data_IF_617718415364
#
_entry.id   IF_617718415364
#
_cell.length_a   1.000
_cell.length_b   1.000
_cell.length_c   1.000
_cell.angle_alpha   90.00
_cell.angle_beta   90.00
_cell.angle_gamma   90.00
#
_symmetry.space_group_name_H-M   'P 1'
#
loop_
_entity.id
_entity.type
_entity.pdbx_description
1 polymer ?
#
# COMPACT_ATOMS: atom_id res chain seq x y z
N UNK A 1 -16.18 -3.03 2.57
CA UNK A 1 -14.82 -3.41 1.36
C UNK A 1 -15.55 -2.64 0.07
N UNK A 2 -14.81 -2.13 -0.52
CA UNK A 2 -14.88 -1.61 -1.92
C UNK A 2 -14.73 -2.16 -2.67
N UNK A 3 -15.15 -1.89 -3.84
CA UNK A 3 -14.95 -2.66 -5.17
C UNK A 3 -13.99 -1.80 -6.05
N UNK A 4 -13.20 -2.33 -6.87
CA UNK A 4 -12.18 -1.67 -8.12
C UNK A 4 -12.59 0.09 -8.34
N UNK A 5 -13.87 0.40 -8.17
CA UNK A 5 -14.46 1.47 -8.54
C UNK A 5 -14.82 2.26 -7.12
N UNK A 6 -14.37 1.96 -6.18
CA UNK A 6 -14.48 2.71 -4.93
C UNK A 6 -15.92 2.75 -4.50
N UNK A 7 -16.97 1.84 -4.46
CA UNK A 7 -17.75 1.64 -4.40
C UNK A 7 -18.17 0.74 -3.20
N UNK A 8 -18.91 1.61 -1.96
CA UNK A 8 -19.00 0.34 -0.88
C UNK A 8 -20.04 -0.50 -1.33
N UNK A 9 -19.74 -2.05 -1.31
CA UNK A 9 -19.96 -3.06 -1.40
C UNK A 9 -20.84 -3.25 0.26
N UNK A 10 -22.39 -3.93 -0.15
CA UNK A 10 -23.69 -4.22 1.00
C UNK A 10 -22.77 -5.05 2.03
N UNK A 11 -23.26 -5.17 2.95
CA UNK A 11 -22.90 -5.67 4.44
C UNK A 11 -23.22 -6.92 3.89
N UNK A 12 -22.35 -8.12 3.54
CA UNK A 12 -22.44 -9.59 3.43
C UNK A 12 -22.20 -9.78 1.97
N UNK A 13 -21.57 -9.68 1.10
CA UNK A 13 -21.24 -9.24 -0.35
C UNK A 13 -20.08 -10.86 0.15
N UNK A 14 -20.00 -11.97 -0.49
CA UNK A 14 -19.51 -13.59 -0.60
C UNK A 14 -18.40 -12.41 -1.35
N UNK A 15 -17.17 -12.35 -0.95
CA UNK A 15 -15.98 -12.12 -1.44
C UNK A 15 -15.68 -13.49 -2.99
N UNK A 16 -15.37 -12.81 -3.66
CA UNK A 16 -15.23 -13.62 -4.79
C UNK A 16 -13.74 -14.57 -4.29
N UNK A 17 -14.06 -16.13 -4.81
CA UNK A 17 -13.01 -17.10 -4.39
C UNK A 17 -11.58 -16.66 -5.15
N UNK A 18 -10.36 -16.35 -4.36
CA UNK A 18 -9.39 -16.06 -4.57
C UNK A 18 -8.32 -16.60 -5.74
N UNK A 19 -8.79 -16.61 -7.03
CA UNK A 19 -7.81 -17.19 -7.88
C UNK A 19 -6.16 -16.96 -7.13
N UNK A 20 -5.37 -18.53 -6.90
CA UNK A 20 -4.05 -18.62 -6.94
C UNK A 20 -2.92 -17.22 -7.53
N UNK A 21 -2.92 -15.79 -7.22
CA UNK A 21 -2.03 -15.96 -7.95
C UNK A 21 -0.66 -16.29 -8.53
N UNK A 22 -0.26 -16.61 -10.13
CA UNK A 22 0.78 -17.07 -10.55
C UNK A 22 2.15 -16.99 -9.09
N UNK A 23 3.07 -17.86 -9.19
CA UNK A 23 4.49 -17.85 -8.36
C UNK A 23 5.39 -16.29 -8.55
N UNK A 24 5.43 -16.38 -9.90
CA UNK A 24 6.20 -15.15 -10.46
C UNK A 24 5.04 -13.78 -10.80
N UNK A 25 3.83 -13.73 -10.32
CA UNK A 25 3.48 -12.57 -10.60
C UNK A 25 3.61 -11.55 -9.26
N UNK A 26 4.62 -10.87 -9.84
CA UNK A 26 5.19 -8.96 -9.52
C UNK A 26 4.45 -8.26 -9.26
N UNK A 27 3.26 -8.25 -10.22
CA UNK A 27 2.76 -6.81 -10.31
C UNK A 27 2.09 -6.43 -9.27
N UNK A 28 2.11 -4.95 -8.88
CA UNK A 28 2.44 -4.05 -10.38
C UNK A 28 3.70 -3.73 -10.54
N UNK A 29 4.97 -4.36 -9.74
CA UNK A 29 6.12 -4.20 -10.45
C UNK A 29 6.95 -5.33 -11.62
N UNK A 30 7.33 -4.78 -12.61
CA UNK A 30 7.62 -5.83 -13.83
C UNK A 30 8.92 -6.76 -13.14
N UNK A 31 9.46 -6.67 -12.13
CA UNK A 31 10.22 -7.98 -11.74
C UNK A 31 10.52 -8.12 -9.79
N UNK A 32 11.13 -9.09 -9.22
CA UNK A 32 11.26 -9.24 -7.94
C UNK A 32 12.36 -8.44 -7.50
N UNK A 33 13.31 -7.71 -8.02
CA UNK A 33 14.35 -7.30 -8.09
C UNK A 33 13.61 -5.24 -7.74
N UNK A 34 13.02 -5.18 -8.77
CA UNK A 34 11.65 -3.84 -8.43
C UNK A 34 11.17 -3.61 -7.31
N UNK A 35 10.60 -4.99 -6.94
CA UNK A 35 9.60 -4.90 -5.51
C UNK A 35 10.97 -4.81 -4.20
N UNK A 36 12.03 -5.56 -4.44
CA UNK A 36 12.85 -5.48 -3.15
C UNK A 36 13.69 -3.99 -3.41
N UNK A 37 13.38 -3.81 -4.12
CA UNK A 37 14.38 -2.07 -4.24
C UNK A 37 13.58 -1.29 -3.67
N UNK A 38 12.10 -1.22 -4.18
CA UNK A 38 10.97 -0.37 -3.69
C UNK A 38 10.39 -0.84 -2.22
N UNK A 39 10.34 -1.57 -1.57
CA UNK A 39 10.49 -2.14 -0.13
C UNK A 39 11.80 -1.39 0.18
N UNK A 40 13.03 -1.44 0.40
CA UNK A 40 13.92 -1.17 1.00
C UNK A 40 14.32 -0.12 0.70
N UNK A 41 13.74 1.07 -0.49
CA UNK A 41 13.76 2.33 0.33
C UNK A 41 12.61 2.85 1.01
N UNK A 42 11.48 2.04 0.73
CA UNK A 42 10.31 2.65 1.33
C UNK A 42 10.10 2.42 2.60
N UNK A 43 10.34 1.07 3.14
CA UNK A 43 10.16 0.12 4.53
C UNK A 43 11.46 0.50 5.21
N UNK A 44 12.47 0.69 4.61
CA UNK A 44 13.88 0.14 5.06
C UNK A 44 14.69 1.75 5.71
N UNK A 45 14.68 1.94 4.48
CA UNK A 45 15.84 3.46 4.30
C UNK A 45 15.09 4.66 4.60
N UNK A 46 13.64 5.24 4.42
CA UNK A 46 12.88 5.93 4.14
C UNK A 46 13.55 7.70 3.51
N UNK A 47 14.34 6.80 2.60
CA UNK A 47 15.32 8.30 1.67
C UNK A 47 14.51 9.65 1.52
N UNK A 48 14.90 10.43 1.68
CA UNK A 48 14.38 11.88 1.25
C UNK A 48 13.87 11.69 -0.37
N UNK A 49 13.04 12.22 -1.07
CA UNK A 49 12.65 12.32 -1.98
C UNK A 49 14.08 13.20 -2.81
N UNK A 50 14.67 13.82 -2.92
CA UNK A 50 15.65 14.76 -3.16
C UNK A 50 16.88 14.20 -3.22
N UNK A 51 17.14 12.79 -2.44
CA UNK A 51 18.37 11.60 -1.98
C UNK A 51 17.87 10.94 -3.21
N UNK A 52 16.56 10.66 -3.29
CA UNK A 52 16.41 9.06 -3.84
C UNK A 52 15.95 9.39 -5.34
N UNK A 53 15.94 11.02 -5.73
CA UNK A 53 16.14 11.60 -7.28
C UNK A 53 17.67 11.43 -7.81
N UNK A 54 18.51 11.99 -7.20
CA UNK A 54 19.61 12.18 -7.35
C UNK A 54 20.44 10.54 -7.29
N UNK A 55 19.83 9.39 -6.45
CA UNK A 55 20.54 8.16 -6.61
C UNK A 55 20.20 7.80 -8.31
N UNK A 56 18.83 7.65 -8.36
CA UNK A 56 18.12 7.52 -10.06
C UNK A 56 18.91 8.38 -11.41
N UNK A 57 19.82 9.57 -10.97
CA UNK A 57 20.01 9.76 -11.81
C UNK A 57 21.43 9.62 -12.06
N UNK A 58 22.01 9.19 -11.08
CA UNK A 58 23.49 8.60 -10.77
C UNK A 58 23.36 7.32 -11.30
N UNK A 59 22.22 6.27 -10.88
CA UNK A 59 22.49 5.03 -11.55
C UNK A 59 22.37 5.13 -12.87
N UNK A 60 20.94 6.23 -13.53
CA UNK A 60 20.66 5.69 -15.26
C UNK A 60 22.58 6.32 -15.59
N UNK A 61 23.07 7.37 -14.99
CA UNK A 61 24.69 8.01 -15.43
C UNK A 61 25.37 6.80 -15.82
N UNK A 62 25.70 6.15 -15.17
CA UNK A 62 26.16 4.90 -15.07
C UNK A 62 26.07 3.64 -15.93
N UNK A 63 24.93 3.54 -16.62
CA UNK A 63 24.19 2.35 -17.39
C UNK A 63 24.21 3.43 -19.20
N UNK A 64 24.40 4.61 -19.29
CA UNK A 64 24.76 5.04 -20.53
C UNK A 64 25.78 4.51 -21.39
N UNK A 65 26.94 4.05 -20.37
CA UNK A 65 27.88 3.54 -21.69
C UNK A 65 27.43 1.90 -22.46
N UNK A 66 26.83 1.28 -21.55
CA UNK A 66 26.33 -0.18 -21.58
C UNK A 66 25.46 -0.42 -22.14
N UNK A 67 24.32 0.67 -22.23
CA UNK A 67 22.65 0.85 -22.59
C UNK A 67 21.32 0.25 -22.24
N UNK A 68 22.10 0.16 -20.89
CA UNK A 68 20.86 -0.09 -19.57
C UNK A 68 20.28 1.30 -18.94
N UNK A 69 19.45 0.51 -18.53
CA UNK A 69 18.23 1.73 -18.09
C UNK A 69 18.22 1.75 -16.42
N UNK A 70 17.78 2.53 -15.43
CA UNK A 70 17.49 1.96 -14.27
C UNK A 70 16.37 1.16 -14.14
N UNK A 71 16.06 0.79 -12.32
CA UNK A 71 15.19 0.18 -12.18
C UNK A 71 14.19 0.65 -12.29
N UNK A 72 14.02 1.91 -11.50
CA UNK A 72 12.93 3.09 -11.70
C UNK A 72 13.89 4.33 -12.46
N UNK A 73 12.85 4.84 -12.83
CA UNK A 73 13.01 6.52 -14.04
C UNK A 73 12.87 7.28 -13.34
N UNK A 74 12.19 7.24 -11.98
CA UNK A 74 12.36 8.16 -11.20
C UNK A 74 11.49 7.96 -10.14
N UNK A 75 11.53 8.57 -8.67
CA UNK A 75 10.38 8.34 -7.78
C UNK A 75 9.48 8.48 -7.48
N UNK A 76 8.79 9.46 -8.93
CA UNK A 76 7.39 9.00 -9.40
C UNK A 76 6.90 7.94 -9.57
N UNK A 77 7.51 7.27 -10.39
CA UNK A 77 7.36 6.14 -11.13
C UNK A 77 7.38 5.10 -9.69
N UNK A 78 8.26 4.93 -9.08
CA UNK A 78 8.46 4.19 -7.77
C UNK A 78 7.26 4.16 -7.06
N UNK A 79 6.87 5.32 -6.40
CA UNK A 79 5.73 5.66 -5.69
C UNK A 79 5.03 5.60 -6.17
N UNK A 80 4.35 5.46 -7.47
CA UNK A 80 3.06 5.01 -8.71
C UNK A 80 2.96 3.65 -8.43
N UNK A 81 3.91 3.08 -8.47
CA UNK A 81 4.00 1.54 -8.88
C UNK A 81 3.55 0.75 -7.14
N UNK A 82 4.71 1.46 -6.19
CA UNK A 82 3.94 1.30 -4.39
C UNK A 82 3.29 1.12 -4.26
N UNK A 83 1.87 2.69 -4.55
CA UNK A 83 0.30 2.91 -4.48
C UNK A 83 -0.39 2.03 -5.65
N UNK A 84 0.15 1.87 -6.16
CA UNK A 84 -0.88 0.59 -7.39
C UNK A 84 -0.54 -0.66 -6.52
N UNK A 85 0.77 -0.91 -5.86
CA UNK A 85 0.67 -2.06 -5.04
C UNK A 85 -0.76 -2.61 -4.66
N UNK A 86 -1.62 -3.36 -5.09
CA UNK A 86 -2.54 -4.14 -4.37
C UNK A 86 -2.17 -4.46 -3.45
N UNK A 87 -2.34 -3.70 -2.02
CA UNK A 87 -1.96 -4.44 -0.90
C UNK A 87 -3.25 -5.96 -1.20
N UNK A 88 -2.28 -7.08 -0.79
CA UNK A 88 -2.95 -8.23 -1.01
C UNK A 88 -4.44 -8.07 -0.32
N UNK A 89 -5.58 -9.35 -0.60
CA UNK A 89 -6.57 -9.46 0.15
C UNK A 89 -6.18 -10.29 1.51
N UNK A 90 -5.17 -9.08 2.49
CA UNK A 90 -5.42 -9.37 3.71
C UNK A 90 -6.87 -8.68 3.72
N UNK A 91 -7.33 -9.85 4.49
CA UNK A 91 -8.73 -9.61 5.42
C UNK A 91 -8.70 -8.97 6.26
N UNK A 92 -8.87 -7.46 6.02
CA UNK A 92 -9.12 -6.56 6.83
C UNK A 92 -10.10 -6.78 8.03
N UNK A 93 -9.28 -6.77 9.30
CA UNK A 93 -9.95 -7.73 10.49
C UNK A 93 -10.61 -6.31 10.76
N UNK A 94 -11.88 -6.24 11.59
CA UNK A 94 -12.10 -5.32 12.36
C UNK A 94 -12.99 -5.99 13.69
N UNK A 95 -12.65 -5.15 14.65
CA UNK A 95 -13.17 -5.52 15.66
C UNK A 95 -14.23 -4.04 16.11
N UNK A 96 -15.29 -3.84 16.35
CA UNK A 96 -15.89 -2.66 17.27
C UNK A 96 -15.57 -2.45 18.45
N UNK A 97 -15.12 -1.27 18.93
CA UNK A 97 -15.29 -0.55 19.84
C UNK A 97 -16.52 0.46 20.14
N UNK A 98 -16.87 0.39 21.35
CA UNK A 98 -17.32 1.31 21.64
C UNK A 98 -16.42 2.33 23.76
N UNK A 99 -16.70 3.20 23.57
CA UNK A 99 -16.67 3.66 24.86
C UNK A 99 -17.27 2.70 26.28
N UNK A 100 -16.34 2.10 27.20
CA UNK A 100 -17.07 1.64 28.31
C UNK A 100 -16.25 2.65 29.77
N UNK A 101 -16.33 3.79 29.93
CA UNK A 101 -15.70 4.47 31.13
C UNK A 101 -16.94 4.86 31.62
N UNK A 102 -16.53 5.87 32.43
CA UNK A 102 -17.89 6.18 33.89
C UNK A 102 -18.80 7.27 32.91
N UNK A 103 -20.10 6.79 32.91
CA UNK A 103 -20.89 7.29 32.12
C UNK A 103 -21.20 8.94 32.59
N UNK A 104 -20.94 10.27 32.14
CA UNK A 104 -21.39 11.22 32.95
C UNK A 104 -22.46 11.74 32.63
N UNK A 105 -23.38 12.64 33.29
CA UNK A 105 -24.68 13.12 33.15
C UNK A 105 -25.05 13.77 31.86
N UNK A 106 -24.30 14.36 31.01
CA UNK A 106 -24.51 14.62 29.47
C UNK A 106 -23.53 14.27 28.41
N UNK A 107 -23.45 12.96 28.33
CA UNK A 107 -22.74 12.50 27.64
C UNK A 107 -22.08 13.13 26.15
N UNK A 108 -21.18 13.29 25.41
CA UNK A 108 -20.81 13.39 24.35
C UNK A 108 -21.19 12.29 23.20
N UNK A 109 -21.85 12.65 21.85
CA UNK A 109 -22.39 11.69 21.17
C UNK A 109 -21.93 10.30 20.77
N UNK A 110 -19.94 10.66 20.91
CA UNK A 110 -19.31 9.66 20.34
C UNK A 110 -19.31 8.93 21.60
N UNK A 111 -19.99 9.03 22.74
CA UNK A 111 -19.41 7.90 23.97
C UNK A 111 -20.61 7.06 23.75
N UNK A 112 -21.51 6.88 23.18
CA UNK A 112 -22.60 5.95 23.00
C UNK A 112 -22.66 5.85 22.05
N UNK A 113 -21.53 6.07 20.75
CA UNK A 113 -21.68 5.33 19.54
C UNK A 113 -20.55 3.81 19.72
N UNK A 114 -20.58 3.29 18.62
CA UNK A 114 -20.00 1.73 17.82
C UNK A 114 -19.28 2.43 16.80
N UNK A 115 -17.74 2.12 16.99
CA UNK A 115 -16.82 2.67 15.79
C UNK A 115 -16.23 1.02 15.28
N UNK A 116 -16.03 0.59 14.23
CA UNK A 116 -15.12 0.09 13.73
C UNK A 116 -13.52 0.34 13.50
N UNK A 117 -12.67 -0.57 14.18
CA UNK A 117 -11.37 -0.15 14.00
C UNK A 117 -10.63 -1.14 13.08
N UNK A 118 -10.17 -0.95 11.84
CA UNK A 118 -9.93 -1.96 10.91
C UNK A 118 -8.17 -2.11 11.12
N UNK A 119 -7.74 -3.09 10.75
CA UNK A 119 -6.26 -3.22 10.90
C UNK A 119 -6.28 -4.46 10.01
#
# INVERSE_FOLDING_TARGET
>A
PCDTSSGFLPNGTQLEPHQPKPPNDWSPYSSCLEFKLADFIYMHNQISVVNLNILLELWAASLVEVGGYPIFGSYKEMYQTINNTCIGDIKWESFTVRYTGDMVADPAPWMNDKYNVWF
#
